data_IF_350010483002
#
_entry.id   IF_350010483002
#
_cell.length_a   1.000
_cell.length_b   1.000
_cell.length_c   1.000
_cell.angle_alpha   90.00
_cell.angle_beta   90.00
_cell.angle_gamma   90.00
#
_symmetry.space_group_name_H-M   'P 1'
#
loop_
_entity.id
_entity.type
_entity.pdbx_description
1 polymer ?
#
# COMPACT_ATOMS: atom_id res chain seq x y z
N UNK A 1 -13.74 -9.03 3.15
CA UNK A 1 -13.78 -9.16 2.07
C UNK A 1 -15.17 -8.61 1.92
N UNK A 2 -15.52 -7.25 0.29
CA UNK A 2 -16.24 -6.81 -0.31
C UNK A 2 -17.21 -7.64 -0.62
N UNK A 3 -18.20 -8.22 0.42
CA UNK A 3 -19.14 -9.22 0.12
C UNK A 3 -20.88 -8.14 -0.37
N UNK A 4 -20.20 -6.82 -0.79
CA UNK A 4 -21.13 -5.66 -0.95
C UNK A 4 -22.44 -5.87 0.18
N UNK A 5 -21.95 -6.56 1.61
CA UNK A 5 -22.57 -6.09 2.78
C UNK A 5 -22.20 -4.65 3.51
N UNK A 6 -22.85 -4.27 3.86
CA UNK A 6 -23.13 -3.00 4.68
C UNK A 6 -22.28 -2.81 5.86
N UNK A 7 -21.33 -2.55 6.06
CA UNK A 7 -20.11 -2.39 7.15
C UNK A 7 -20.51 -2.13 8.73
N UNK A 8 -21.88 -1.42 8.81
CA UNK A 8 -22.64 -1.47 10.14
C UNK A 8 -23.79 -2.55 10.08
N UNK A 9 -24.38 -3.21 9.30
CA UNK A 9 -25.14 -4.39 9.70
C UNK A 9 -25.28 -5.11 8.07
N UNK A 10 -25.49 -6.40 8.50
CA UNK A 10 -25.48 -7.21 9.73
C UNK A 10 -24.18 -7.36 10.76
N UNK A 11 -24.08 -7.46 11.82
CA UNK A 11 -22.96 -7.95 12.40
C UNK A 11 -21.90 -8.84 12.02
N UNK A 12 -20.97 -9.14 12.45
CA UNK A 12 -19.64 -10.24 12.15
C UNK A 12 -20.25 -11.47 12.48
N UNK A 13 -20.07 -12.56 11.92
CA UNK A 13 -20.82 -13.31 12.24
C UNK A 13 -19.57 -15.00 11.20
N UNK A 14 -19.70 -16.00 11.83
CA UNK A 14 -18.91 -17.28 11.70
C UNK A 14 -19.39 -17.87 10.16
N UNK A 15 -18.04 -17.96 9.23
CA UNK A 15 -18.13 -18.19 8.23
C UNK A 15 -19.04 -19.41 8.07
N UNK A 16 -18.65 -20.56 8.65
CA UNK A 16 -18.97 -21.46 8.52
C UNK A 16 -20.54 -22.05 9.85
N UNK A 17 -21.01 -21.27 9.91
CA UNK A 17 -22.18 -21.66 10.99
C UNK A 17 -23.14 -20.35 11.24
N UNK A 18 -22.51 -19.10 10.30
CA UNK A 18 -23.24 -17.98 9.79
C UNK A 18 -23.80 -17.61 11.67
N UNK A 19 -23.82 -17.61 12.92
CA UNK A 19 -23.64 -17.60 13.76
C UNK A 19 -23.08 -16.50 14.16
N UNK A 20 -23.56 -15.41 14.45
CA UNK A 20 -23.75 -13.48 14.69
C UNK A 20 -22.20 -14.16 16.19
N UNK A 21 -21.49 -13.21 16.16
CA UNK A 21 -20.02 -13.15 16.64
C UNK A 21 -20.42 -12.23 17.96
N UNK A 22 -20.68 -12.35 19.42
CA UNK A 22 -20.21 -11.96 20.30
C UNK A 22 -19.39 -10.84 20.71
N UNK A 23 -19.51 -9.87 20.90
CA UNK A 23 -19.37 -8.39 21.32
C UNK A 23 -17.79 -8.36 21.54
N UNK A 24 -17.68 -9.51 22.80
CA UNK A 24 -16.03 -9.63 23.43
C UNK A 24 -15.23 -10.67 22.41
N UNK A 25 -15.81 -11.20 21.71
CA UNK A 25 -15.26 -12.44 20.90
C UNK A 25 -14.96 -11.03 19.25
N UNK A 26 -15.67 -10.16 19.31
CA UNK A 26 -14.99 -9.22 18.20
C UNK A 26 -13.43 -8.87 18.81
N UNK A 27 -13.00 -9.15 19.57
CA UNK A 27 -11.52 -8.71 19.80
C UNK A 27 -10.67 -9.47 18.74
N UNK A 28 -10.78 -9.79 17.79
CA UNK A 28 -9.72 -10.80 17.59
C UNK A 28 -8.13 -11.24 17.70
N UNK A 29 -7.90 -10.66 17.75
CA UNK A 29 -6.46 -10.99 18.71
C UNK A 29 -6.67 -11.63 19.89
N UNK A 30 -6.91 -11.02 21.10
CA UNK A 30 -7.78 -11.53 21.91
C UNK A 30 -8.34 -12.77 21.98
N UNK A 31 -9.42 -13.13 21.21
CA UNK A 31 -10.54 -14.01 21.56
C UNK A 31 -9.93 -15.04 20.41
N UNK A 32 -9.15 -14.62 19.23
CA UNK A 32 -8.69 -15.39 18.50
C UNK A 32 -7.55 -17.02 19.44
N UNK A 33 -6.54 -15.75 20.40
CA UNK A 33 -5.82 -16.68 21.42
C UNK A 33 -6.65 -17.72 22.27
N UNK A 34 -7.57 -16.83 22.88
CA UNK A 34 -8.21 -17.93 24.31
C UNK A 34 -9.24 -19.23 23.47
N UNK A 35 -9.98 -18.61 22.30
CA UNK A 35 -10.79 -19.54 21.20
C UNK A 35 -9.27 -20.76 20.89
N UNK A 36 -8.57 -20.72 20.64
CA UNK A 36 -7.01 -20.97 19.81
C UNK A 36 -7.74 -21.09 18.04
N UNK A 37 -7.83 -19.87 17.85
CA UNK A 37 -8.48 -20.30 16.51
C UNK A 37 -9.11 -20.56 16.28
N UNK A 38 -10.04 -20.76 16.70
CA UNK A 38 -11.60 -22.14 16.48
C UNK A 38 -12.80 -21.04 16.77
N UNK A 39 -14.04 -21.31 16.00
CA UNK A 39 -15.54 -20.78 16.38
C UNK A 39 -15.83 -21.53 17.44
N UNK A 40 -16.48 -20.39 18.46
CA UNK A 40 -17.08 -21.12 19.66
C UNK A 40 -17.79 -21.70 20.03
N UNK A 41 -19.09 -21.53 19.05
CA UNK A 41 -19.82 -22.71 18.39
C UNK A 41 -19.64 -24.06 18.13
N UNK A 42 -19.21 -23.63 15.90
CA UNK A 42 -18.94 -24.90 15.52
C UNK A 42 -17.38 -25.70 15.42
N UNK A 43 -16.52 -24.94 16.58
CA UNK A 43 -15.15 -25.40 16.44
C UNK A 43 -14.31 -25.28 14.70
N UNK A 44 -15.04 -24.75 14.36
CA UNK A 44 -14.06 -24.18 12.85
C UNK A 44 -13.51 -23.66 13.15
N UNK A 45 -12.04 -23.97 12.18
CA UNK A 45 -10.73 -22.90 12.22
C UNK A 45 -11.75 -21.50 11.56
N UNK A 46 -10.70 -20.82 12.46
CA UNK A 46 -10.80 -19.23 12.08
C UNK A 46 -9.54 -18.96 11.90
N UNK A 47 -9.33 -18.40 10.31
CA UNK A 47 -8.11 -17.64 9.80
C UNK A 47 -7.12 -16.96 10.32
N UNK A 48 -6.04 -17.46 10.43
CA UNK A 48 -4.99 -16.43 11.53
C UNK A 48 -4.67 -15.47 10.86
N UNK A 49 -5.14 -15.07 9.71
CA UNK A 49 -4.99 -13.88 9.06
C UNK A 49 -5.77 -12.30 10.11
N UNK A 50 -7.44 -12.75 10.29
CA UNK A 50 -7.79 -11.51 11.10
C UNK A 50 -7.00 -10.92 12.04
N UNK A 51 -6.38 -11.62 13.01
CA UNK A 51 -5.53 -11.59 14.47
C UNK A 51 -4.31 -11.37 13.66
N UNK A 52 -3.85 -11.30 12.78
CA UNK A 52 -2.50 -10.77 11.80
C UNK A 52 -3.06 -9.18 11.72
N UNK A 53 -4.09 -8.89 10.97
CA UNK A 53 -4.06 -7.47 10.36
C UNK A 53 -4.67 -6.68 11.79
N UNK A 54 -4.91 -7.27 12.75
CA UNK A 54 -5.62 -6.52 13.98
C UNK A 54 -4.16 -6.28 14.83
N UNK A 55 -3.39 -7.21 15.11
CA UNK A 55 -2.04 -7.21 16.01
C UNK A 55 -1.33 -6.02 14.69
N UNK A 56 -1.48 -6.21 13.51
CA UNK A 56 -0.35 -5.38 12.88
C UNK A 56 -1.12 -3.67 12.96
N UNK A 57 -2.33 -3.56 12.88
CA UNK A 57 -3.15 -2.16 12.54
C UNK A 57 -2.86 -1.79 14.39
N UNK A 58 -2.61 -2.29 15.05
CA UNK A 58 -2.27 -2.28 17.15
C UNK A 58 -1.21 -1.54 17.08
N UNK A 59 0.04 -2.42 16.74
CA UNK A 59 1.28 -2.32 16.64
C UNK A 59 1.84 -1.22 15.98
N UNK A 60 0.99 -0.76 14.49
CA UNK A 60 1.02 0.60 14.03
C UNK A 60 0.54 1.38 14.50
N UNK A 61 -0.23 1.74 15.15
CA UNK A 61 -1.17 2.77 15.83
C UNK A 61 -0.19 2.85 17.14
N UNK A 62 0.65 1.98 17.72
CA UNK A 62 1.51 2.07 19.04
C UNK A 62 2.39 3.11 18.15
N UNK A 63 3.34 2.80 16.95
CA UNK A 63 3.95 3.25 16.07
C UNK A 63 4.37 4.70 16.09
N UNK A 64 3.23 4.79 15.59
CA UNK A 64 2.35 6.21 15.08
C UNK A 64 1.85 6.98 16.31
N UNK A 65 1.34 6.55 17.46
CA UNK A 65 1.43 7.46 18.60
C UNK A 65 3.07 7.98 19.30
N UNK A 66 3.74 7.06 19.12
CA UNK A 66 5.21 6.94 19.58
C UNK A 66 5.96 8.30 18.99
N UNK A 67 5.90 8.26 17.54
CA UNK A 67 6.52 9.04 16.57
C UNK A 67 5.59 10.68 16.61
N UNK A 68 4.35 10.54 17.21
CA UNK A 68 3.47 11.80 17.14
C UNK A 68 3.16 12.09 18.33
N UNK A 69 4.20 11.86 19.43
CA UNK A 69 3.80 12.26 20.79
C UNK A 69 3.24 13.65 21.42
N UNK A 70 4.30 14.56 20.71
CA UNK A 70 4.00 16.57 20.90
C UNK A 70 2.83 16.89 19.94
N UNK A 71 2.00 15.68 19.23
CA UNK A 71 0.73 16.67 18.37
C UNK A 71 -0.13 15.36 18.11
N UNK A 72 -1.08 15.59 18.90
CA UNK A 72 -2.71 15.01 19.09
C UNK A 72 -3.29 14.60 17.07
N UNK A 73 -3.25 16.21 16.15
CA UNK A 73 -3.78 15.54 15.19
C UNK A 73 -3.19 14.97 14.11
N UNK A 74 -1.34 15.43 14.19
CA UNK A 74 -0.70 13.96 13.73
C UNK A 74 -0.90 12.87 14.19
N UNK A 75 -0.51 12.43 15.37
CA UNK A 75 -0.97 11.15 15.62
C UNK A 75 -2.13 10.25 15.26
N UNK A 76 -3.35 10.89 15.12
CA UNK A 76 -4.37 10.68 14.48
C UNK A 76 -4.60 10.90 12.93
N UNK A 77 -3.66 11.43 11.81
CA UNK A 77 -3.37 11.24 10.72
C UNK A 77 -2.59 9.91 10.55
N UNK A 78 -1.77 9.86 11.18
CA UNK A 78 -0.91 8.55 11.08
C UNK A 78 -1.55 7.66 11.03
N UNK A 79 -2.47 7.12 12.42
CA UNK A 79 -3.01 6.00 12.57
C UNK A 79 -3.77 6.09 11.63
N UNK A 80 -4.74 7.14 10.93
CA UNK A 80 -5.72 6.90 10.04
C UNK A 80 -5.43 6.03 8.97
N UNK A 81 -3.89 6.87 8.27
CA UNK A 81 -3.10 6.65 6.96
C UNK A 81 -2.90 5.26 7.27
N UNK A 82 -2.40 4.88 8.11
CA UNK A 82 -2.07 3.47 8.48
C UNK A 82 -3.07 2.59 8.40
N UNK A 83 -3.95 2.72 8.77
CA UNK A 83 -5.43 1.60 9.10
C UNK A 83 -5.99 1.93 7.46
N UNK A 84 -6.02 2.81 7.11
CA UNK A 84 -6.13 2.63 5.60
C UNK A 84 -5.57 2.04 4.42
N UNK A 85 -4.09 2.19 4.62
CA UNK A 85 -2.97 1.00 4.36
C UNK A 85 -3.25 -0.14 4.29
N UNK A 86 -3.29 -0.57 5.51
CA UNK A 86 -3.17 -1.98 6.10
C UNK A 86 -4.60 -2.50 4.94
N UNK A 87 -5.88 -1.79 5.25
CA UNK A 87 -7.29 -2.38 4.44
C UNK A 87 -6.95 -2.53 3.19
N UNK A 88 -6.27 -1.49 2.80
CA UNK A 88 -5.89 -1.59 0.92
C UNK A 88 -5.01 -2.78 0.73
N UNK A 89 -3.85 -2.75 0.77
CA UNK A 89 -2.76 -4.06 0.93
C UNK A 89 -3.46 -5.08 1.11
N UNK A 90 -4.00 -5.74 2.32
CA UNK A 90 -4.88 -6.71 2.61
C UNK A 90 -6.27 -7.01 1.51
N UNK A 91 -6.61 -5.79 0.93
CA UNK A 91 -7.75 -6.01 0.19
C UNK A 91 -7.37 -6.12 -1.53
N UNK A 92 -6.06 -6.06 -1.79
CA UNK A 92 -5.67 -5.82 -2.70
C UNK A 92 -5.16 -7.14 -2.96
N UNK A 93 -3.83 -7.96 -2.00
CA UNK A 93 -3.41 -9.04 -1.84
C UNK A 93 -4.43 -10.15 -1.99
N UNK A 94 -5.64 -9.86 -1.94
CA UNK A 94 -7.02 -10.64 -1.59
C UNK A 94 -7.49 -10.64 -3.09
N UNK A 95 -7.53 -9.68 -3.42
CA UNK A 95 -9.22 -9.42 -4.84
C UNK A 95 -8.42 -8.90 -5.56
N UNK A 96 -6.84 -7.90 -5.52
CA UNK A 96 -6.66 -7.52 -6.62
C UNK A 96 -7.59 -6.08 -6.90
N UNK A 97 -8.33 -5.90 -6.06
CA UNK A 97 -9.35 -4.87 -6.27
C UNK A 97 -8.96 -3.86 -4.82
N UNK A 98 -9.02 -2.18 -5.31
CA UNK A 98 -8.94 -1.11 -4.72
C UNK A 98 -9.96 -1.00 -4.19
N UNK A 99 -10.83 -0.92 -2.82
CA UNK A 99 -12.02 -0.42 -3.11
C UNK A 99 -12.15 1.26 -3.42
N UNK A 100 -13.03 1.98 -3.74
CA UNK A 100 -12.75 3.32 -3.94
C UNK A 100 -13.69 4.16 -2.36
N UNK A 101 -14.51 3.17 -1.60
CA UNK A 101 -14.94 3.71 -0.34
C UNK A 101 -13.80 3.57 0.70
N UNK A 102 -12.58 3.56 -0.15
CA UNK A 102 -11.09 3.57 0.82
C UNK A 102 -10.41 4.78 0.68
N UNK A 103 -10.35 4.22 -0.63
CA UNK A 103 -9.57 5.13 -1.46
C UNK A 103 -9.82 6.83 -1.70
N UNK A 104 -10.69 7.06 -1.73
CA UNK A 104 -11.66 8.54 -2.25
C UNK A 104 -11.42 9.05 -0.91
N UNK A 105 -12.49 8.67 0.28
CA UNK A 105 -12.71 9.08 1.34
C UNK A 105 -11.28 9.03 1.96
N UNK A 106 -10.30 8.39 1.95
CA UNK A 106 -8.73 8.44 2.55
C UNK A 106 -8.09 9.95 1.76
N UNK A 107 -8.71 9.80 0.19
CA UNK A 107 -7.50 11.41 -0.15
C UNK A 107 -8.49 12.41 0.64
N UNK A 108 -9.75 12.47 0.65
CA UNK A 108 -10.03 13.89 1.18
C UNK A 108 -9.83 13.59 2.50
N UNK A 109 -9.52 12.66 3.55
CA UNK A 109 -9.56 12.80 4.50
C UNK A 109 -7.96 13.65 5.00
N UNK A 110 -7.12 13.19 4.33
CA UNK A 110 -5.60 14.04 3.78
C UNK A 110 -5.42 14.90 3.41
N UNK A 111 -6.42 15.12 2.35
CA UNK A 111 -6.58 16.76 2.50
C UNK A 111 -7.10 17.92 3.48
N UNK A 112 -7.87 17.08 4.38
CA UNK A 112 -8.95 17.51 5.09
C UNK A 112 -7.22 17.73 6.76
N UNK A 113 -6.40 16.97 6.96
CA UNK A 113 -5.24 16.79 7.89
C UNK A 113 -4.35 18.24 7.40
N UNK A 114 -4.29 17.94 6.21
CA UNK A 114 -2.99 19.00 5.77
C UNK A 114 -3.99 20.64 6.38
N UNK A 115 -4.62 20.50 6.59
CA UNK A 115 -5.11 22.07 7.23
C UNK A 115 -5.31 22.24 8.90
N UNK A 116 -5.20 20.93 9.47
CA UNK A 116 -5.02 20.63 10.75
C UNK A 116 -3.22 20.58 11.95
N UNK A 117 -2.74 19.43 10.70
CA UNK A 117 -1.46 18.93 10.96
C UNK A 117 -0.46 20.35 10.01
N UNK A 118 0.55 20.97 10.83
CA UNK A 118 1.92 21.07 10.92
C UNK A 118 2.83 20.20 9.37
N UNK A 119 3.05 21.13 8.59
CA UNK A 119 3.84 20.00 7.82
C UNK A 119 5.17 19.43 8.62
N UNK A 120 4.86 17.91 8.74
CA UNK A 120 6.40 17.76 9.77
C UNK A 120 7.26 17.26 9.35
N UNK A 121 8.69 18.45 9.41
CA UNK A 121 9.62 19.14 9.01
C UNK A 121 9.53 20.35 8.01
N UNK A 122 9.54 21.00 8.41
CA UNK A 122 9.96 22.33 7.67
C UNK A 122 11.57 22.14 7.27
N UNK A 123 12.11 20.94 6.76
CA UNK A 123 13.44 20.55 5.93
C UNK A 123 13.63 19.88 4.57
N UNK A 124 12.43 20.75 4.08
CA UNK A 124 12.19 20.30 2.94
C UNK A 124 11.18 21.12 1.93
N UNK A 125 11.29 22.13 2.05
CA UNK A 125 10.99 23.32 1.37
C UNK A 125 12.66 23.79 1.04
N UNK A 126 13.06 23.76 1.74
CA UNK A 126 14.35 24.38 2.08
C UNK A 126 15.67 24.35 0.21
N UNK A 127 14.76 23.05 -0.26
CA UNK A 127 16.09 22.90 -1.46
C UNK A 127 14.96 23.05 -2.74
N UNK A 128 13.35 23.22 -2.78
CA UNK A 128 13.33 23.67 -3.33
C UNK A 128 13.05 25.35 -3.29
N UNK A 129 14.42 25.80 -4.08
CA UNK A 129 14.92 26.78 -3.80
C UNK A 129 13.87 28.19 -4.50
N UNK A 130 13.59 27.88 -5.10
CA UNK A 130 12.62 28.84 -5.46
C UNK A 130 11.26 29.10 -4.34
N UNK A 131 10.46 28.48 -4.45
CA UNK A 131 9.58 28.82 -3.03
C UNK A 131 10.01 29.27 -2.01
N UNK A 132 11.14 29.19 -1.20
CA UNK A 132 11.37 29.94 -0.15
C UNK A 132 12.14 31.57 -0.63
N UNK A 133 12.70 31.56 -1.49
CA UNK A 133 13.19 32.57 -2.24
C UNK A 133 12.28 33.93 -2.01
N UNK A 134 10.88 33.12 -2.91
CA UNK A 134 10.18 34.07 -3.63
C UNK A 134 9.17 33.74 -2.37
N UNK A 135 8.96 33.42 -1.41
CA UNK A 135 7.64 33.37 -0.47
C UNK A 135 8.17 33.48 1.48
N UNK A 136 9.33 33.72 1.26
CA UNK A 136 9.88 33.67 2.64
C UNK A 136 9.86 35.40 3.20
N UNK A 137 9.74 36.01 2.43
CA UNK A 137 9.43 37.54 2.57
C UNK A 137 8.03 38.17 2.68
N UNK A 138 7.35 37.28 2.64
CA UNK A 138 5.81 37.50 2.55
C UNK A 138 4.42 36.56 3.50
N UNK A 139 5.24 36.48 4.80
CA UNK A 139 4.31 36.35 5.95
C UNK A 139 3.08 35.39 5.69
N UNK A 140 3.51 34.12 5.22
CA UNK A 140 2.54 33.20 4.12
C UNK A 140 1.29 32.49 5.84
N UNK A 141 0.56 31.73 5.65
CA UNK A 141 0.06 31.29 6.69
C UNK A 141 0.32 29.60 6.48
N UNK A 142 1.08 28.71 7.41
CA UNK A 142 1.31 27.58 6.85
C UNK A 142 -0.03 26.68 6.73
N UNK A 143 -0.74 27.10 6.58
CA UNK A 143 -2.31 26.10 6.35
C UNK A 143 -2.47 26.13 4.84
N UNK A 144 -1.90 27.18 3.92
CA UNK A 144 -2.25 27.57 3.06
C UNK A 144 -1.05 26.23 2.37
N UNK A 145 0.52 26.69 2.41
CA UNK A 145 1.31 25.54 2.33
C UNK A 145 1.38 23.99 2.33
N UNK A 146 0.27 23.83 3.91
CA UNK A 146 0.50 22.46 4.12
C UNK A 146 -0.64 21.98 3.02
N UNK A 147 -1.85 22.55 2.89
CA UNK A 147 -2.66 22.48 1.63
C UNK A 147 -2.04 22.14 0.58
N UNK A 148 -1.44 23.28 -0.41
CA UNK A 148 -0.63 22.94 -1.53
C UNK A 148 -0.11 22.00 -1.55
N UNK A 149 1.07 21.84 -1.00
CA UNK A 149 1.76 20.60 -0.45
C UNK A 149 1.23 19.01 -0.60
N UNK A 150 -0.24 19.05 0.07
CA UNK A 150 -0.93 17.48 -0.36
C UNK A 150 -1.56 17.67 -0.95
N UNK A 151 -1.98 18.61 -1.98
CA UNK A 151 -2.72 18.92 -3.47
C UNK A 151 -1.52 18.20 -4.75
N UNK A 152 -0.23 18.81 -4.19
CA UNK A 152 0.71 18.86 -5.11
C UNK A 152 1.21 17.26 -4.78
N UNK A 153 0.81 16.85 -3.58
CA UNK A 153 1.76 15.02 -3.63
C UNK A 153 0.14 14.01 -4.42
N UNK A 154 -0.98 14.43 -3.89
CA UNK A 154 -1.77 13.69 -4.67
C UNK A 154 -1.86 14.23 -6.04
N UNK A 155 -1.21 15.25 -6.85
CA UNK A 155 -1.53 15.55 -8.25
C UNK A 155 -0.35 14.76 -8.88
N UNK A 156 0.97 14.70 -8.10
CA UNK A 156 2.22 14.22 -8.58
C UNK A 156 2.15 12.39 -8.86
N UNK A 157 1.62 12.26 -7.53
CA UNK A 157 1.15 10.88 -7.11
C UNK A 157 0.31 10.45 -8.07
N UNK A 158 -0.78 10.88 -8.11
CA UNK A 158 -2.30 9.78 -8.95
C UNK A 158 -1.38 10.66 -10.57
N UNK A 159 -1.02 11.97 -10.74
CA UNK A 159 -0.62 12.26 -12.28
C UNK A 159 1.05 11.33 -12.80
N UNK A 160 1.52 10.92 -11.70
CA UNK A 160 2.93 10.42 -12.54
C UNK A 160 2.13 8.91 -12.84
N UNK A 161 1.54 7.80 -11.68
CA UNK A 161 1.15 6.66 -12.32
C UNK A 161 0.18 6.73 -13.70
N UNK A 162 -0.94 7.21 -13.37
CA UNK A 162 -1.27 7.80 -14.94
C UNK A 162 -0.71 7.83 -15.94
N UNK A 163 -0.04 9.02 -16.06
CA UNK A 163 1.22 9.14 -17.13
C UNK A 163 1.80 7.88 -18.06
N UNK A 164 1.99 7.31 -16.86
CA UNK A 164 2.91 5.67 -17.46
C UNK A 164 2.00 5.03 -17.77
N UNK A 165 0.68 5.18 -17.29
CA UNK A 165 -0.58 4.09 -18.19
C UNK A 165 -0.77 4.65 -19.32
N UNK A 166 -1.11 5.99 -19.55
CA UNK A 166 -1.53 6.42 -20.43
C UNK A 166 -0.63 6.25 -21.75
N UNK A 167 0.74 6.61 -21.29
CA UNK A 167 2.03 6.40 -22.08
C UNK A 167 2.21 4.63 -22.38
N UNK A 168 1.91 3.63 -21.79
CA UNK A 168 2.20 2.71 -21.81
C UNK A 168 0.69 2.13 -22.86
N UNK A 169 -0.43 2.48 -22.94
CA UNK A 169 -1.64 2.71 -23.23
C UNK A 169 -1.30 2.75 -24.93
N UNK A 170 -0.68 3.96 -24.60
CA UNK A 170 -0.51 4.65 -26.60
C UNK A 170 0.60 3.86 -27.04
N UNK A 171 1.56 3.10 -26.42
CA UNK A 171 2.58 2.59 -27.18
C UNK A 171 1.69 1.28 -27.52
N UNK A 172 1.29 0.22 -26.55
CA UNK A 172 0.95 -1.07 -26.42
C UNK A 172 -0.69 -1.12 -26.84
N UNK A 173 -1.14 -0.12 -27.23
CA UNK A 173 -2.98 -0.24 -27.26
C UNK A 173 -3.59 -1.27 -26.51
N UNK A 174 -2.62 -1.50 -25.58
CA UNK A 174 -3.80 -2.42 -24.25
C UNK A 174 -3.59 -1.94 -22.88
N UNK A 175 -4.48 -2.01 -22.25
CA UNK A 175 -4.50 -1.00 -20.73
C UNK A 175 -3.28 -1.72 -19.90
N UNK A 176 -2.73 -0.85 -19.67
CA UNK A 176 -1.46 -1.53 -18.60
C UNK A 176 -1.75 -1.30 -17.53
N UNK A 177 -2.27 -0.60 -17.00
CA UNK A 177 -2.75 -0.70 -15.08
C UNK A 177 -3.71 -0.13 -14.52
N UNK A 178 -4.34 -0.75 -13.55
CA UNK A 178 -5.67 -0.19 -13.05
C UNK A 178 -6.01 1.00 -12.58
N UNK A 179 -7.03 1.29 -12.94
CA UNK A 179 -7.03 2.70 -12.32
C UNK A 179 -7.09 2.74 -10.79
N UNK A 180 -7.15 1.85 -10.00
CA UNK A 180 -6.96 1.65 -8.52
C UNK A 180 -5.81 2.23 -7.88
N UNK A 181 -5.03 1.93 -8.65
CA UNK A 181 -3.33 2.23 -8.29
C UNK A 181 -3.53 3.53 -8.38
N UNK A 182 -3.87 4.29 -9.69
CA UNK A 182 -3.73 5.98 -9.69
C UNK A 182 -4.22 6.26 -8.68
N UNK A 183 -5.90 5.87 -7.77
CA UNK A 183 -6.65 6.60 -6.83
C UNK A 183 -5.50 5.98 -5.30
N UNK A 184 -4.93 5.28 -5.50
CA UNK A 184 -4.34 4.82 -4.16
C UNK A 184 -3.11 5.41 -4.30
N UNK A 185 -2.07 6.11 -5.14
CA UNK A 185 -1.25 7.33 -5.05
C UNK A 185 -1.56 8.38 -4.70
N UNK A 186 -2.99 8.71 -5.34
CA UNK A 186 -3.27 10.25 -4.72
C UNK A 186 -3.66 9.78 -3.46
N UNK A 187 -4.05 9.43 -3.24
CA UNK A 187 -4.49 8.93 -1.34
C UNK A 187 -2.91 9.42 -1.07
N UNK A 188 -2.27 8.39 -1.19
CA UNK A 188 -0.56 8.24 -0.44
C UNK A 188 -0.17 9.60 -0.23
N UNK A 189 -0.01 10.27 -1.61
CA UNK A 189 0.15 11.99 -2.24
C UNK A 189 -0.86 13.01 -1.33
N UNK A 190 -1.38 12.86 -0.74
CA UNK A 190 -2.56 13.72 -0.03
C UNK A 190 -2.06 13.55 1.37
N UNK A 191 -1.59 12.52 1.95
CA UNK A 191 -1.16 11.74 3.10
C UNK A 191 0.38 12.65 3.20
N UNK A 192 1.85 12.28 2.55
CA UNK A 192 2.54 12.10 2.71
C UNK A 192 2.97 13.57 1.95
N UNK A 193 2.52 13.88 1.15
CA UNK A 193 2.79 15.26 0.20
C UNK A 193 3.37 15.33 -0.37
N UNK A 194 3.85 16.23 -1.23
CA UNK A 194 4.85 16.44 -2.59
C UNK A 194 6.33 15.79 -2.61
N UNK A 195 6.62 15.48 -1.20
CA UNK A 195 8.11 15.37 -0.74
C UNK A 195 8.92 13.96 -1.36
N UNK A 196 10.44 14.03 -0.91
CA UNK A 196 11.00 12.97 -1.11
C UNK A 196 10.74 11.59 -0.81
N UNK A 197 9.68 11.40 0.09
CA UNK A 197 8.96 9.81 0.57
C UNK A 197 8.14 9.89 -0.54
N UNK A 198 7.30 10.21 -1.42
CA UNK A 198 6.03 10.03 -2.05
C UNK A 198 7.08 9.85 -3.39
N UNK A 199 8.50 10.17 -3.56
CA UNK A 199 9.30 9.66 -4.91
C UNK A 199 9.87 7.87 -4.55
N UNK A 200 9.89 8.04 -3.39
CA UNK A 200 10.61 6.63 -2.50
C UNK A 200 9.46 5.59 -2.28
N UNK A 201 8.38 5.92 -2.35
CA UNK A 201 7.23 4.74 -2.60
C UNK A 201 6.97 4.49 -3.81
N UNK A 202 7.18 5.31 -5.12
CA UNK A 202 7.25 5.39 -6.18
C UNK A 202 8.34 4.01 -6.76
N UNK A 203 9.79 4.51 -6.04
CA UNK A 203 10.99 3.98 -6.77
C UNK A 203 10.64 2.05 -5.76
N UNK A 204 10.75 2.97 -4.29
CA UNK A 204 10.63 1.03 -3.31
C UNK A 204 8.95 -0.02 -4.17
N UNK A 205 8.02 0.97 -4.26
CA UNK A 205 7.15 0.18 -4.93
C UNK A 205 7.20 -0.79 -6.15
N UNK A 206 7.73 -0.05 -7.55
CA UNK A 206 8.04 -0.36 -8.46
C UNK A 206 9.46 -1.87 -8.34
N UNK A 207 10.52 -0.97 -7.71
CA UNK A 207 11.70 -2.20 -7.33
C UNK A 207 11.17 -3.75 -6.82
N UNK A 208 10.33 -3.48 -5.16
CA UNK A 208 10.08 -4.94 -4.81
C UNK A 208 9.23 -5.39 -5.95
N UNK A 209 7.97 -4.95 -6.45
CA UNK A 209 7.09 -5.18 -7.96
C UNK A 209 8.03 -5.74 -8.37
N UNK A 210 8.73 -5.47 -8.76
CA UNK A 210 9.77 -5.97 -10.03
C UNK A 210 10.83 -7.28 -9.65
N UNK A 211 11.21 -7.16 -8.59
CA UNK A 211 12.04 -8.08 -7.85
C UNK A 211 10.77 -9.18 -7.80
N UNK A 212 9.44 -9.18 -7.28
CA UNK A 212 9.05 -10.20 -6.73
C UNK A 212 8.21 -11.04 -8.21
N UNK A 213 7.70 -10.01 -9.25
CA UNK A 213 7.48 -10.72 -10.60
C UNK A 213 8.49 -11.52 -11.34
N UNK A 214 9.74 -10.98 -10.81
CA UNK A 214 11.49 -11.35 -11.46
C UNK A 214 11.15 -13.01 -10.66
N UNK A 215 11.32 -13.27 -9.81
CA UNK A 215 11.20 -14.36 -8.70
C UNK A 215 10.62 -15.22 -9.11
N UNK A 216 9.34 -14.72 -9.21
CA UNK A 216 7.54 -15.33 -9.59
C UNK A 216 8.32 -16.37 -11.00
N UNK A 217 8.47 -15.64 -12.08
CA UNK A 217 9.17 -15.61 -13.38
C UNK A 217 9.73 -17.32 -13.16
N UNK A 218 10.91 -16.94 -12.81
CA UNK A 218 11.98 -17.85 -12.27
C UNK A 218 11.34 -19.26 -11.35
N UNK A 219 10.67 -18.88 -10.59
CA UNK A 219 10.12 -19.97 -10.01
C UNK A 219 9.40 -20.87 -10.98
N UNK A 220 8.79 -20.18 -11.72
CA UNK A 220 7.63 -20.63 -12.65
C UNK A 220 8.40 -21.75 -13.40
N UNK A 221 9.76 -20.97 -13.90
CA UNK A 221 10.14 -21.38 -15.40
C UNK A 221 11.55 -22.67 -14.71
N UNK A 222 11.67 -22.47 -13.25
CA UNK A 222 12.32 -23.50 -12.89
C UNK A 222 11.63 -25.10 -12.73
N UNK A 223 10.52 -24.83 -11.89
CA UNK A 223 9.07 -25.49 -11.20
C UNK A 223 9.05 -26.25 -13.20
N UNK A 224 8.27 -25.68 -13.91
CA UNK A 224 8.08 -26.17 -15.63
C UNK A 224 9.04 -26.94 -16.40
N UNK A 225 10.72 -26.60 -16.00
CA UNK A 225 11.64 -27.48 -16.86
C UNK A 225 11.61 -28.35 -16.14
N UNK A 226 11.55 -28.87 -14.67
CA UNK A 226 11.95 -29.82 -13.64
C UNK A 226 10.63 -30.80 -14.64
N UNK A 227 9.09 -30.23 -14.28
CA UNK A 227 7.75 -31.16 -14.75
C UNK A 227 8.59 -31.77 -16.08
N UNK A 228 9.15 -31.04 -17.30
CA UNK A 228 9.47 -31.60 -18.69
C UNK A 228 10.37 -32.14 -18.62
N UNK A 229 11.58 -32.25 -18.10
CA UNK A 229 12.68 -32.87 -17.64
C UNK A 229 11.92 -34.45 -17.65
N UNK A 230 11.08 -34.35 -16.42
CA UNK A 230 10.66 -35.61 -16.29
C UNK A 230 9.84 -36.67 -16.96
N UNK A 231 9.36 -35.92 -17.98
CA UNK A 231 7.83 -36.43 -18.88
C UNK A 231 8.31 -36.78 -20.29
N UNK A 232 9.07 -35.59 -20.84
CA UNK A 232 9.59 -36.14 -22.03
C UNK A 232 11.21 -35.76 -22.07
N UNK A 233 12.04 -37.17 -21.94
CA UNK A 233 13.42 -36.52 -22.46
C UNK A 233 13.78 -36.02 -23.85
N UNK A 234 14.49 -35.28 -24.06
CA UNK A 234 14.73 -34.39 -25.33
C UNK A 234 15.72 -33.55 -25.24
N UNK A 235 16.96 -32.99 -26.28
CA UNK A 235 17.71 -32.52 -25.90
C UNK A 235 17.69 -31.31 -24.87
N UNK A 236 18.28 -30.80 -23.55
CA UNK A 236 18.27 -29.73 -22.76
C UNK A 236 17.87 -28.68 -23.33
N UNK A 237 18.35 -27.96 -24.53
CA UNK A 237 18.38 -26.88 -25.23
C UNK A 237 16.66 -26.12 -25.50
N UNK A 238 16.33 -27.57 -25.80
CA UNK A 238 14.69 -27.18 -26.38
C UNK A 238 13.78 -27.22 -25.33
N UNK A 239 13.90 -28.21 -24.08
CA UNK A 239 13.34 -28.38 -22.95
C UNK A 239 13.26 -26.77 -22.33
N UNK A 240 14.21 -26.24 -22.32
CA UNK A 240 14.83 -24.95 -21.69
C UNK A 240 13.68 -23.96 -22.41
N UNK A 241 13.83 -23.56 -23.90
CA UNK A 241 12.97 -22.70 -24.82
C UNK A 241 11.93 -23.10 -23.96
N UNK A 242 11.36 -24.57 -24.69
CA UNK A 242 10.05 -24.67 -24.15
C UNK A 242 9.31 -24.63 -22.51
N UNK A 243 9.88 -24.68 -21.47
CA UNK A 243 9.53 -24.44 -20.39
C UNK A 243 9.15 -22.73 -20.21
N UNK A 244 10.36 -22.10 -20.62
CA UNK A 244 10.36 -20.35 -21.13
C UNK A 244 9.35 -20.04 -21.44
N UNK A 245 8.86 -20.47 -22.68
CA UNK A 245 7.33 -20.03 -23.50
C UNK A 245 6.30 -20.55 -22.47
N UNK A 246 6.23 -21.51 -22.17
CA UNK A 246 5.45 -21.78 -20.87
C UNK A 246 5.09 -20.72 -19.84
N UNK A 247 6.35 -20.41 -19.13
CA UNK A 247 6.38 -19.64 -18.36
C UNK A 247 6.15 -18.13 -18.83
N UNK A 248 6.61 -17.55 -19.71
CA UNK A 248 5.78 -16.21 -20.29
C UNK A 248 3.87 -15.96 -20.57
N UNK A 249 3.85 -17.38 -21.17
CA UNK A 249 2.40 -17.66 -21.41
C UNK A 249 1.69 -17.88 -20.26
N UNK A 250 1.74 -18.11 -19.06
CA UNK A 250 1.21 -18.07 -17.81
C UNK A 250 1.27 -16.79 -17.00
N UNK A 251 2.45 -16.30 -17.34
CA UNK A 251 2.78 -14.94 -16.61
C UNK A 251 2.27 -13.74 -16.91
N UNK A 252 2.31 -13.80 -18.35
CA UNK A 252 1.00 -12.75 -19.30
C UNK A 252 -0.58 -12.57 -18.99
N UNK A 253 -1.06 -13.53 -18.38
CA UNK A 253 -2.33 -13.59 -17.87
C UNK A 253 -2.02 -13.89 -16.38
N UNK A 254 -1.26 -13.49 -15.64
CA UNK A 254 -0.92 -12.95 -14.07
C UNK A 254 -0.94 -11.92 -13.57
N UNK A 255 -1.94 -11.52 -13.07
CA UNK A 255 -2.22 -10.06 -12.65
C UNK A 255 -1.46 -10.16 -10.82
N UNK A 256 -0.97 -9.29 -11.46
CA UNK A 256 0.54 -8.66 -9.88
C UNK A 256 -0.35 -7.32 -9.18
N UNK A 257 -0.81 -7.80 -7.42
CA UNK A 257 -1.62 -6.81 -6.74
C UNK A 257 -0.30 -5.92 -6.84
N UNK A 258 -0.31 -4.56 -8.03
CA UNK A 258 0.98 -3.70 -7.69
C UNK A 258 0.54 -2.83 -6.16
N UNK A 259 -0.72 -2.75 -5.65
CA UNK A 259 -1.01 -1.78 -5.26
C UNK A 259 -0.86 -2.27 -3.02
N UNK A 260 0.04 -3.69 -2.85
CA UNK A 260 0.69 -4.39 -2.43
C UNK A 260 1.95 -4.09 -2.08
N UNK A 261 2.65 -3.43 -3.11
CA UNK A 261 3.82 -2.91 -3.40
C UNK A 261 3.92 -1.69 -2.64
N UNK A 262 2.63 -0.48 -3.42
CA UNK A 262 2.74 0.63 -3.23
C UNK A 262 2.33 1.18 -1.65
N UNK A 263 1.43 0.00 -1.45
CA UNK A 263 1.07 0.58 0.14
C UNK A 263 2.19 -0.07 1.37
N UNK A 264 2.32 -0.88 1.01
CA UNK A 264 4.03 -1.17 1.89
C UNK A 264 5.30 -0.42 1.67
N UNK A 265 5.28 -0.03 0.51
CA UNK A 265 6.21 0.96 0.48
C UNK A 265 6.16 2.33 1.19
N UNK A 266 4.49 2.76 0.97
CA UNK A 266 4.13 3.96 1.55
C UNK A 266 3.83 3.73 2.90
N UNK A 267 3.79 2.92 3.68
CA UNK A 267 4.24 2.49 5.09
C UNK A 267 5.85 3.18 5.59
N UNK A 268 6.15 2.05 4.85
CA UNK A 268 8.09 2.13 4.84
C UNK A 268 8.25 3.55 4.93
N UNK A 269 7.86 4.33 3.61
CA UNK A 269 8.39 5.70 3.74
C UNK A 269 7.76 6.94 4.31
N UNK A 270 6.52 6.29 5.00
CA UNK A 270 6.31 7.18 6.21
C UNK A 270 6.30 7.74 7.22
N UNK A 271 7.26 6.42 7.91
CA UNK A 271 8.34 6.47 9.16
C UNK A 271 9.55 6.63 8.86
N UNK A 272 10.19 5.85 7.83
CA UNK A 272 11.21 6.01 7.67
C UNK A 272 11.69 7.30 6.53
N UNK A 273 11.44 7.21 6.13
CA UNK A 273 11.41 7.98 4.47
C UNK A 273 12.61 9.33 5.02
N UNK A 274 12.27 10.00 5.92
CA UNK A 274 13.15 11.06 5.96
C UNK A 274 14.18 10.70 6.49
N UNK A 275 14.14 9.79 7.41
CA UNK A 275 15.85 9.52 7.99
C UNK A 275 16.77 9.01 7.35
N UNK A 276 15.99 7.81 6.07
CA UNK A 276 16.72 7.45 5.10
C UNK A 276 17.34 8.26 3.81
N UNK A 277 16.79 9.65 3.59
CA UNK A 277 17.28 10.96 2.93
C UNK A 277 17.91 11.54 3.47
N UNK A 278 18.22 11.92 4.79
CA UNK A 278 18.69 12.19 5.94
C UNK A 278 20.39 11.89 6.09
N UNK A 279 19.96 10.10 5.71
CA UNK A 279 21.04 9.47 6.18
C UNK A 279 21.76 9.53 4.94
N UNK A 280 20.60 9.18 3.72
CA UNK A 280 21.70 9.45 1.94
C UNK A 280 22.45 10.53 2.01
N UNK A 281 21.87 12.06 2.59
CA UNK A 281 21.92 13.68 2.17
C UNK A 281 23.95 13.36 2.91
N UNK A 282 24.31 13.10 4.26
CA UNK A 282 25.21 12.77 5.39
C UNK A 282 26.40 12.05 4.58
N UNK A 283 26.25 11.32 3.78
CA UNK A 283 27.00 10.07 3.08
C UNK A 283 27.76 10.92 1.63
N UNK A 284 27.21 11.96 1.48
CA UNK A 284 27.75 12.81 0.41
C UNK A 284 28.53 14.76 0.81
N UNK A 285 28.27 14.60 2.20
CA UNK A 285 28.60 16.05 2.94
C UNK A 285 30.05 15.15 3.61
#
# INVERSE_FOLDING_TARGET
MPRDLSVVSPRSACPACATPIAAYDNIPVLSWLILRGRCRNCKAAISPRYAAVELLTGVLFVISWLESMDSLPLAIKSCMFCFLLVGLVFTDAETKLLPDLLTLPGLAAGLLFSLLVEPKAAAGIADVGLADVLLAGRGFNWHILSLANALMGAFFGAGFILGVALLYEAFRNVEGMGMGDVKLMGMIGAFIGMRLPLLLVLLLGSLVGSLFGGVLMMVVWRRRLARLKARRPGPPSDLRARAWLSAQLIFRNFEIPFGVFLGTAALFAYFWGTDLVHWYRRLYE
#
